data_IF_632095688959
#
_entry.id   IF_632095688959
#
_cell.length_a   1.000
_cell.length_b   1.000
_cell.length_c   1.000
_cell.angle_alpha   90.00
_cell.angle_beta   90.00
_cell.angle_gamma   90.00
#
_symmetry.space_group_name_H-M   'P 1'
#
loop_
_entity.id
_entity.type
_entity.pdbx_description
1 polymer ?
#
# COMPACT_ATOMS: atom_id res chain seq x y z
N UNK A 1 19.71 -5.89 -5.68
CA UNK A 1 18.27 -5.50 -5.88
C UNK A 1 17.95 -4.29 -5.76
N UNK A 2 16.93 -3.93 -6.62
CA UNK A 2 16.11 -2.46 -5.99
C UNK A 2 15.54 -2.51 -5.35
N UNK A 3 15.80 -1.66 -4.29
CA UNK A 3 15.42 -1.19 -2.91
C UNK A 3 14.38 -0.53 -3.15
N UNK A 4 13.29 -0.46 -2.60
CA UNK A 4 12.42 0.80 -2.20
C UNK A 4 12.54 2.48 -1.23
N UNK A 5 13.54 3.22 -1.74
CA UNK A 5 14.40 4.11 -1.49
C UNK A 5 13.30 5.29 -1.70
N UNK A 6 13.42 6.43 -0.53
CA UNK A 6 13.36 8.26 -1.30
C UNK A 6 12.23 8.15 -0.69
N UNK A 7 11.69 9.96 -0.57
CA UNK A 7 10.64 10.72 -0.58
C UNK A 7 9.83 11.37 -1.74
N UNK A 8 9.23 11.27 -2.41
CA UNK A 8 8.14 11.69 -3.44
C UNK A 8 6.68 12.37 -3.33
N UNK A 9 6.74 13.54 -3.66
CA UNK A 9 5.40 14.43 -2.89
C UNK A 9 4.57 14.38 -4.78
N UNK A 10 3.29 13.89 -4.99
CA UNK A 10 2.93 13.99 -5.81
C UNK A 10 1.02 14.56 -5.70
N UNK A 11 0.89 15.49 -6.85
CA UNK A 11 -0.66 15.78 -5.66
C UNK A 11 -1.84 14.45 -6.62
N UNK A 12 -2.96 14.83 -5.70
CA UNK A 12 -4.34 14.03 -6.15
C UNK A 12 -4.72 15.04 -7.35
N UNK A 13 -5.08 13.99 -8.22
CA UNK A 13 -6.41 14.63 -9.00
C UNK A 13 -7.72 14.25 -8.80
N UNK A 14 -8.72 15.29 -9.25
CA UNK A 14 -10.21 15.28 -9.10
C UNK A 14 -11.05 13.86 -8.28
N UNK A 15 -10.11 13.03 -9.19
CA UNK A 15 -10.81 11.50 -9.28
C UNK A 15 -10.11 10.45 -8.07
N UNK A 16 -9.35 11.00 -6.93
CA UNK A 16 -9.03 10.47 -5.89
C UNK A 16 -7.31 10.11 -6.49
N UNK A 17 -6.63 10.15 -7.91
CA UNK A 17 -5.74 9.34 -8.47
C UNK A 17 -4.70 10.13 -8.03
N UNK A 18 -3.49 9.44 -7.80
CA UNK A 18 -2.21 9.67 -7.82
C UNK A 18 -0.95 9.53 -8.54
N UNK A 19 -0.12 9.67 -9.36
CA UNK A 19 1.02 9.52 -9.68
C UNK A 19 2.25 8.93 -9.19
N UNK A 20 2.23 7.08 -9.48
CA UNK A 20 3.50 6.31 -8.74
C UNK A 20 4.52 6.82 -9.20
N UNK A 21 5.46 6.63 -8.30
CA UNK A 21 6.53 7.62 -8.46
C UNK A 21 7.43 6.57 -9.49
N UNK A 22 8.31 7.28 -10.40
CA UNK A 22 8.73 6.67 -11.48
C UNK A 22 9.88 5.75 -11.20
N UNK A 23 10.53 6.02 -10.47
CA UNK A 23 12.33 5.55 -9.21
C UNK A 23 11.35 4.51 -8.87
N UNK A 24 10.39 4.63 -8.11
CA UNK A 24 9.69 3.13 -7.12
C UNK A 24 9.51 2.51 -7.93
N UNK A 25 8.58 3.12 -9.04
CA UNK A 25 7.80 1.88 -10.56
C UNK A 25 9.28 1.22 -11.20
N UNK A 26 10.81 1.62 -11.38
CA UNK A 26 11.53 0.88 -11.49
C UNK A 26 12.25 -0.49 -10.16
N UNK A 27 11.43 -0.04 -9.45
CA UNK A 27 11.98 -1.06 -8.37
C UNK A 27 10.72 -2.07 -7.88
N UNK A 28 9.73 -2.05 -8.95
CA UNK A 28 8.76 -3.18 -9.59
C UNK A 28 9.71 -4.54 -9.70
N UNK A 29 8.89 -5.44 -9.09
CA UNK A 29 9.34 -6.74 -9.78
C UNK A 29 8.31 -7.51 -10.52
N UNK A 30 8.70 -7.45 -11.83
CA UNK A 30 7.91 -8.44 -12.65
C UNK A 30 6.57 -8.95 -12.30
N UNK A 31 6.56 -9.87 -11.19
CA UNK A 31 5.86 -10.44 -10.30
C UNK A 31 4.62 -9.78 -9.76
N UNK A 32 4.65 -8.73 -9.62
CA UNK A 32 4.10 -7.86 -9.10
C UNK A 32 2.76 -6.97 -9.55
N UNK A 33 3.32 -7.45 -11.36
CA UNK A 33 2.37 -6.96 -12.16
C UNK A 33 1.62 -6.06 -12.27
N UNK A 34 2.18 -4.90 -11.38
CA UNK A 34 1.78 -3.50 -10.98
C UNK A 34 0.52 -3.30 -10.38
N UNK A 35 0.27 -4.40 -9.79
CA UNK A 35 -0.62 -4.42 -8.85
C UNK A 35 -0.17 -4.42 -7.24
N UNK A 36 -1.11 -4.00 -6.24
CA UNK A 36 -0.94 -3.51 -4.90
C UNK A 36 -2.16 -3.94 -4.16
N UNK A 37 -1.25 -4.16 -2.73
CA UNK A 37 -2.64 -4.41 -1.83
C UNK A 37 -2.49 -2.64 -0.93
N UNK A 38 -3.26 -1.83 -0.53
CA UNK A 38 -3.29 -0.83 0.04
C UNK A 38 -4.02 -0.93 1.53
N UNK A 39 -3.12 -0.88 2.15
CA UNK A 39 -3.95 -0.96 3.89
C UNK A 39 -3.71 0.22 4.90
N UNK A 40 -4.15 0.10 6.00
CA UNK A 40 -3.88 1.15 6.87
C UNK A 40 -2.49 0.74 7.82
N UNK A 41 -1.79 1.75 7.39
CA UNK A 41 -0.35 1.91 8.41
C UNK A 41 -0.69 1.98 10.06
N UNK A 42 0.08 2.32 11.08
CA UNK A 42 -0.36 2.12 12.49
C UNK A 42 0.00 3.63 12.57
N UNK A 43 0.28 4.39 11.79
CA UNK A 43 0.22 6.17 12.01
C UNK A 43 -0.72 6.58 10.97
N UNK A 44 -1.16 7.49 11.02
CA UNK A 44 -2.28 8.06 9.81
C UNK A 44 -1.78 8.41 8.76
N UNK A 45 -1.28 7.25 8.13
CA UNK A 45 -0.33 6.63 6.86
C UNK A 45 -1.09 5.54 6.10
N UNK A 46 -1.01 5.41 5.23
CA UNK A 46 -0.82 3.79 4.43
C UNK A 46 0.07 2.94 3.82
N UNK A 47 0.11 1.98 4.33
CA UNK A 47 0.46 1.41 3.49
C UNK A 47 0.27 0.54 2.05
N UNK A 48 1.55 0.62 1.26
CA UNK A 48 1.27 -0.24 -0.14
C UNK A 48 1.97 -1.09 -0.90
N UNK A 49 1.58 -2.39 -0.58
CA UNK A 49 2.47 -3.79 -1.05
C UNK A 49 2.50 -4.16 -2.51
N UNK A 50 3.34 -3.90 -3.08
CA UNK A 50 3.82 -4.94 -4.45
C UNK A 50 2.58 -5.83 -3.83
N UNK A 51 2.48 -6.66 -5.24
CA UNK A 51 1.23 -7.72 -5.25
C UNK A 51 2.37 -8.94 -4.71
N UNK A 52 3.77 -9.49 -4.90
CA UNK A 52 4.67 -10.21 -4.74
C UNK A 52 4.82 -10.31 -3.42
N UNK A 53 4.97 -8.94 -3.12
CA UNK A 53 5.15 -9.14 -1.13
C UNK A 53 4.23 -8.73 -0.23
N UNK A 54 3.06 -8.73 -0.96
CA UNK A 54 1.51 -8.67 -0.22
C UNK A 54 1.52 -10.23 0.28
N UNK A 55 2.10 -11.41 -0.65
CA UNK A 55 2.09 -12.40 -0.34
C UNK A 55 2.91 -12.90 0.60
N UNK A 56 4.17 -12.33 1.10
CA UNK A 56 4.47 -12.69 2.27
C UNK A 56 3.74 -11.45 3.60
N UNK A 57 3.44 -10.86 3.26
CA UNK A 57 2.65 -10.31 4.25
C UNK A 57 1.56 -11.10 4.79
N UNK A 58 0.49 -12.23 3.61
CA UNK A 58 -0.50 -12.76 4.10
C UNK A 58 0.33 -14.16 4.86
N UNK A 59 1.48 -14.62 4.68
CA UNK A 59 1.98 -15.32 5.06
C UNK A 59 2.13 -15.50 6.24
N UNK A 60 2.81 -14.21 7.30
CA UNK A 60 2.75 -13.40 8.30
C UNK A 60 1.52 -13.61 8.90
N UNK A 61 0.01 -13.57 8.65
CA UNK A 61 -1.15 -13.35 8.89
C UNK A 61 -1.36 -14.27 9.14
N UNK A 62 -0.93 -15.22 8.22
CA UNK A 62 -1.60 -16.86 8.55
C UNK A 62 -0.85 -17.30 9.57
N UNK A 63 0.05 -17.30 9.78
CA UNK A 63 0.59 -17.64 11.39
C UNK A 63 0.90 -17.06 13.03
N UNK A 64 -0.87 -15.86 12.92
CA UNK A 64 -1.15 -15.45 14.17
C UNK A 64 -1.82 -16.03 14.90
N UNK A 65 -1.77 -16.54 16.18
CA UNK A 65 -2.77 -17.08 16.88
C UNK A 65 -4.40 -16.67 16.96
N UNK A 66 -5.16 -17.21 16.28
CA UNK A 66 -6.30 -17.09 16.08
C UNK A 66 -7.31 -17.65 17.38
N UNK A 67 -6.26 -18.75 18.18
CA UNK A 67 -7.19 -18.48 19.28
C UNK A 67 -7.13 -17.62 20.66
N UNK A 68 -6.26 -16.94 20.36
CA UNK A 68 -6.61 -15.58 21.79
C UNK A 68 -7.44 -14.13 20.75
N UNK A 69 -8.51 -14.11 21.89
CA UNK A 69 -8.88 -12.37 21.03
C UNK A 69 -8.08 -11.52 20.79
N UNK A 70 -6.95 -11.13 21.45
CA UNK A 70 -5.91 -10.49 20.87
C UNK A 70 -5.48 -10.71 19.14
N UNK A 71 -5.22 -11.78 18.83
CA UNK A 71 -4.94 -12.21 17.61
C UNK A 71 -6.18 -12.12 16.59
N UNK A 72 -7.23 -12.56 16.71
CA UNK A 72 -8.03 -12.26 15.61
C UNK A 72 -8.28 -10.94 15.52
N UNK A 73 -8.51 -9.94 16.55
CA UNK A 73 -8.35 -8.94 16.56
C UNK A 73 -7.76 -7.63 16.05
N UNK A 74 -6.02 -8.14 15.58
CA UNK A 74 -5.23 -7.74 14.93
C UNK A 74 -5.53 -8.18 13.80
N UNK A 75 -5.44 -9.70 13.23
CA UNK A 75 -5.94 -9.88 12.09
C UNK A 75 -6.64 -9.18 11.24
N UNK A 76 -8.36 -8.85 11.90
CA UNK A 76 -9.29 -8.27 11.59
C UNK A 76 -9.22 -7.30 10.72
N UNK A 77 -8.22 -6.36 12.27
CA UNK A 77 -8.08 -4.77 11.98
C UNK A 77 -7.17 -4.62 10.86
N UNK A 78 -5.87 -5.50 10.77
CA UNK A 78 -5.18 -5.06 9.49
C UNK A 78 -5.85 -5.33 7.91
N UNK A 79 -7.01 -6.33 8.16
CA UNK A 79 -7.47 -7.08 6.74
C UNK A 79 -8.47 -6.50 6.20
N UNK A 80 -9.34 -5.56 7.60
CA UNK A 80 -10.50 -5.00 6.91
C UNK A 80 -10.32 -4.02 6.13
N UNK A 81 -9.23 -3.37 5.97
CA UNK A 81 -8.66 -2.11 5.07
C UNK A 81 -8.02 -2.81 3.83
N UNK A 82 -7.31 -3.82 3.84
CA UNK A 82 -7.02 -4.07 2.60
C UNK A 82 -7.47 -4.11 1.45
N UNK A 83 -7.25 -3.59 0.29
CA UNK A 83 -7.87 -3.06 -0.89
C UNK A 83 -7.16 -3.53 -1.88
N UNK A 84 -7.20 -4.17 -3.04
CA UNK A 84 -6.09 -4.75 -4.07
C UNK A 84 -6.81 -3.29 -5.29
N UNK A 85 -5.52 -2.94 -5.91
CA UNK A 85 -4.98 -1.55 -6.35
C UNK A 85 -4.15 -1.74 -7.93
N UNK A 86 -4.15 -1.13 -8.75
CA UNK A 86 -3.40 -1.30 -9.90
C UNK A 86 -2.90 -0.13 -10.35
N UNK A 87 -2.02 0.32 -11.22
CA UNK A 87 -1.84 1.43 -11.76
C UNK A 87 -2.57 1.15 -13.17
N UNK A 88 -3.02 2.59 -13.11
CA UNK A 88 -3.84 3.18 -14.94
C UNK A 88 -2.93 3.10 -15.80
N UNK A 89 -3.38 3.37 -17.49
CA UNK A 89 -2.82 3.35 -18.73
C UNK A 89 -1.67 4.86 -18.11
N UNK A 90 -1.80 5.28 -17.42
CA UNK A 90 -0.73 6.55 -16.89
C UNK A 90 0.04 6.59 -15.77
N UNK A 91 -0.29 5.49 -15.18
CA UNK A 91 1.10 5.10 -13.86
C UNK A 91 0.17 5.54 -12.94
N UNK A 92 -0.95 6.06 -12.56
CA UNK A 92 -1.63 6.14 -11.21
C UNK A 92 -2.10 5.08 -10.56
N UNK A 93 -2.56 5.18 -9.74
CA UNK A 93 -3.08 4.75 -8.52
C UNK A 93 -4.42 5.22 -7.87
N UNK A 94 -5.43 4.76 -8.23
CA UNK A 94 -6.92 4.86 -7.25
C UNK A 94 -7.24 5.14 -6.11
N UNK A 95 -7.07 5.83 -5.26
CA UNK A 95 -6.89 5.99 -3.48
C UNK A 95 -8.45 5.74 -2.91
N UNK A 96 -8.77 4.50 -2.42
CA UNK A 96 -10.01 4.50 -1.60
C UNK A 96 -10.08 5.52 -0.71
N UNK A 97 -11.57 6.45 -0.99
CA UNK A 97 -12.10 7.47 -0.16
C UNK A 97 -11.51 7.40 1.25
N UNK A 98 -12.20 6.20 1.98
CA UNK A 98 -12.15 5.89 3.11
C UNK A 98 -10.47 5.83 3.96
N UNK A 99 -9.82 5.18 2.98
CA UNK A 99 -8.24 5.43 3.26
C UNK A 99 -7.40 6.12 3.25
N UNK A 100 -7.46 7.06 2.44
CA UNK A 100 -7.10 8.58 2.48
C UNK A 100 -8.16 9.89 3.39
N UNK A 101 -9.30 9.33 3.42
CA UNK A 101 -9.50 9.89 4.94
C UNK A 101 -9.34 9.79 6.46
N UNK A 102 -8.79 8.42 6.32
CA UNK A 102 -8.29 7.67 7.57
C UNK A 102 -6.38 8.58 7.53
N UNK A 103 -5.76 8.29 6.38
CA UNK A 103 -4.72 9.23 6.56
C UNK A 103 -4.79 10.77 6.59
N UNK A 104 -5.62 11.11 6.22
CA UNK A 104 -5.62 12.98 6.27
C UNK A 104 -4.88 13.47 4.87
N UNK A 105 -5.09 12.40 3.82
CA UNK A 105 -4.28 12.81 2.64
C UNK A 105 -5.33 13.83 2.17
N UNK A 106 -4.88 15.41 2.00
CA UNK A 106 -5.82 16.05 1.12
C UNK A 106 -4.57 16.94 0.03
N UNK A 107 -5.34 16.52 -1.15
CA UNK A 107 -4.75 17.82 -2.44
C UNK A 107 -3.17 16.66 -2.64
N UNK A 108 -2.50 16.41 -2.22
CA UNK A 108 -1.26 15.64 -2.05
C UNK A 108 -1.04 14.33 -0.87
N UNK A 109 -0.24 13.85 -2.12
CA UNK A 109 0.27 12.12 -1.22
C UNK A 109 2.08 12.38 -1.86
N UNK A 110 2.24 12.18 -0.20
CA UNK A 110 4.01 11.82 -0.30
C UNK A 110 4.44 10.19 0.06
N UNK A 111 5.01 9.80 -1.05
CA UNK A 111 5.16 7.93 -1.14
C UNK A 111 6.84 8.39 -0.46
N UNK A 112 6.74 7.35 0.48
CA UNK A 112 8.21 6.65 1.74
C UNK A 112 8.67 5.79 0.84
N UNK A 113 9.69 5.58 0.83
CA UNK A 113 10.35 3.81 -0.02
C UNK A 113 10.49 3.29 1.64
N UNK A 114 10.12 2.31 1.81
CA UNK A 114 10.12 1.90 3.16
C UNK A 114 11.07 0.22 3.24
N UNK A 115 11.82 0.33 2.27
CA UNK A 115 13.08 -0.45 2.17
C UNK A 115 12.97 -1.76 1.34
N UNK A 116 13.07 -2.89 1.57
CA UNK A 116 13.29 -4.42 0.43
C UNK A 116 12.17 -4.73 -0.21
N UNK A 117 13.19 -5.33 -0.84
CA UNK A 117 12.37 -5.92 -2.45
C UNK A 117 12.09 -7.48 -2.46
#
# INVERSE_FOLDING_TARGET
MPSFKGQYEHSIDAKGRVAFPAKLRKSLSPSAQERFTIVRGQESCLYLYPEDEWSHVEEKLSRINNFTKKGRLAKRNFLRYAEDVSLDKQNRIALPSDLTEYAAINGKAVFLGMGES
#
